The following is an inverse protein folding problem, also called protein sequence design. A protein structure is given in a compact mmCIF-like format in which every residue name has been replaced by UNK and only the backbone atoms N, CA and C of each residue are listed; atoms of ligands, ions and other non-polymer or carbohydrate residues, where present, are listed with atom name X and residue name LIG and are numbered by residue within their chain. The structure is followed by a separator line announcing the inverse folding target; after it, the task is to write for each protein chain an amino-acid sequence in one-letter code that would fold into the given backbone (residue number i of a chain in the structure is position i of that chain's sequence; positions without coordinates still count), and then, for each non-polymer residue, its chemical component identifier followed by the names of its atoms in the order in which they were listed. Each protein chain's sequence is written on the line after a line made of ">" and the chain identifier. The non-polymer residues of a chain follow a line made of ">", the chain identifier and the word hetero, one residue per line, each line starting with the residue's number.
data_IF_273626007945
#
_entry.id   IF_273626007945
#
_cell.length_a   1.000
_cell.length_b   1.000
_cell.length_c   1.000
_cell.angle_alpha   90.00
_cell.angle_beta   90.00
_cell.angle_gamma   90.00
#
_symmetry.space_group_name_H-M   'P 1'
#
loop_
_entity.id
_entity.type
_entity.pdbx_description
1 polymer ?
#
# COMPACT_ATOMS: atom_id res chain seq x y z
N UNK A 1 137.92 -19.01 -40.77
CA UNK A 1 138.72 -18.64 -39.98
C UNK A 1 138.48 -18.62 -38.82
N UNK A 2 137.97 -19.26 -37.78
CA UNK A 2 138.56 -19.17 -36.99
C UNK A 2 138.61 -19.00 -35.53
N UNK A 3 137.96 -19.44 -34.78
CA UNK A 3 138.50 -20.35 -33.30
C UNK A 3 137.56 -20.62 -32.84
N UNK A 4 138.42 -21.83 -31.93
CA UNK A 4 137.49 -22.49 -30.89
C UNK A 4 137.88 -22.11 -29.47
N UNK A 5 136.49 -22.17 -28.60
CA UNK A 5 137.29 -22.61 -27.20
C UNK A 5 135.74 -22.89 -26.64
N UNK A 6 134.86 -23.66 -25.87
CA UNK A 6 134.15 -23.87 -25.02
C UNK A 6 133.35 -22.79 -23.38
N UNK A 7 132.77 -23.14 -22.93
CA UNK A 7 132.24 -24.59 -21.92
C UNK A 7 130.74 -24.80 -21.86
N UNK A 8 131.09 -26.31 -21.86
CA UNK A 8 130.03 -27.06 -20.60
C UNK A 8 128.49 -27.08 -20.88
N UNK A 9 127.87 -28.12 -20.96
CA UNK A 9 126.35 -28.76 -20.34
C UNK A 9 126.16 -28.76 -18.95
N UNK A 10 124.97 -29.08 -18.28
CA UNK A 10 124.12 -29.86 -17.29
C UNK A 10 123.22 -29.89 -18.05
N UNK A 11 122.72 -31.04 -18.59
CA UNK A 11 122.15 -32.12 -17.91
C UNK A 11 120.89 -31.80 -17.06
N UNK A 12 119.37 -31.87 -17.21
CA UNK A 12 118.91 -33.10 -17.77
C UNK A 12 117.67 -33.39 -16.30
N UNK A 13 116.30 -33.41 -16.55
CA UNK A 13 115.49 -34.85 -16.59
C UNK A 13 114.28 -34.28 -16.25
N UNK A 14 113.70 -34.67 -16.87
CA UNK A 14 111.75 -35.13 -17.24
C UNK A 14 111.55 -35.58 -16.04
N UNK A 15 110.27 -34.99 -15.13
CA UNK A 15 109.70 -35.36 -14.39
C UNK A 15 107.79 -35.42 -14.95
N UNK A 16 107.26 -36.25 -15.12
CA UNK A 16 105.88 -36.52 -15.30
C UNK A 16 104.93 -36.11 -13.68
N UNK A 17 104.31 -35.65 -13.79
CA UNK A 17 103.72 -34.78 -12.54
C UNK A 17 102.54 -35.84 -12.19
N UNK A 18 102.93 -37.24 -11.58
CA UNK A 18 101.65 -37.92 -10.87
C UNK A 18 101.31 -37.02 -9.85
N UNK A 19 99.92 -37.00 -10.13
CA UNK A 19 99.04 -35.83 -9.20
C UNK A 19 98.87 -36.77 -7.96
N UNK A 20 99.17 -36.31 -6.86
CA UNK A 20 99.41 -36.41 -5.45
C UNK A 20 98.04 -37.10 -5.19
N UNK A 21 97.83 -38.15 -5.12
CA UNK A 21 96.74 -39.13 -4.55
C UNK A 21 96.01 -38.37 -3.30
N UNK A 22 96.69 -38.29 -2.27
CA UNK A 22 96.66 -37.85 -1.31
C UNK A 22 95.73 -36.56 -0.85
N UNK A 23 96.71 -35.81 -1.55
CA UNK A 23 95.89 -34.12 -1.66
C UNK A 23 94.19 -34.18 -2.88
N UNK A 24 93.86 -34.95 -3.57
CA UNK A 24 92.76 -35.22 -4.10
C UNK A 24 91.19 -35.81 -2.99
N UNK A 25 92.28 -36.66 -2.31
CA UNK A 25 91.32 -37.32 -1.14
C UNK A 25 90.81 -36.41 0.06
N UNK A 26 92.11 -35.93 0.24
CA UNK A 26 91.78 -34.45 1.16
C UNK A 26 91.01 -33.65 0.61
N UNK A 27 90.92 -32.90 -0.66
CA UNK A 27 89.66 -32.15 -1.42
C UNK A 27 88.75 -33.12 -1.37
N UNK A 28 88.41 -33.90 -1.90
CA UNK A 28 87.13 -34.40 -2.11
C UNK A 28 86.13 -35.59 -0.53
N UNK A 29 87.29 -34.96 0.65
CA UNK A 29 86.72 -35.49 2.32
C UNK A 29 86.02 -34.01 2.40
N UNK A 30 86.71 -32.90 2.34
CA UNK A 30 86.49 -31.31 2.49
C UNK A 30 84.79 -31.40 1.62
N UNK A 31 84.91 -31.51 0.50
CA UNK A 31 83.73 -31.33 -0.37
C UNK A 31 82.86 -32.52 0.27
N UNK A 32 82.85 -33.56 0.47
CA UNK A 32 81.60 -34.27 1.15
C UNK A 32 81.11 -34.18 2.50
N UNK A 33 82.14 -33.16 3.27
CA UNK A 33 82.16 -32.59 4.73
C UNK A 33 81.49 -31.23 4.24
N UNK A 34 81.90 -30.78 3.51
CA UNK A 34 80.62 -29.36 3.17
C UNK A 34 79.62 -29.36 2.35
N UNK A 35 79.57 -30.50 2.08
CA UNK A 35 78.08 -30.77 1.30
C UNK A 35 77.10 -31.40 2.15
N UNK A 36 77.22 -32.17 3.15
CA UNK A 36 77.05 -32.84 4.43
C UNK A 36 76.54 -31.47 5.45
N UNK A 37 77.29 -30.58 5.66
CA UNK A 37 77.43 -29.32 5.81
C UNK A 37 75.72 -29.04 6.20
N UNK A 38 75.80 -28.47 3.99
CA UNK A 38 74.95 -27.26 3.32
C UNK A 38 73.44 -28.54 3.22
N UNK A 39 73.56 -29.56 3.44
CA UNK A 39 72.25 -30.31 3.52
C UNK A 39 71.85 -30.14 4.55
N UNK A 40 72.40 -30.53 5.81
CA UNK A 40 72.19 -30.10 7.57
C UNK A 40 71.64 -28.91 7.68
N UNK A 41 72.30 -27.52 7.00
CA UNK A 41 71.80 -26.31 7.31
C UNK A 41 70.26 -26.17 6.21
N UNK A 42 70.54 -26.68 4.98
CA UNK A 42 69.19 -26.42 4.39
C UNK A 42 67.47 -27.47 4.71
N UNK A 43 68.11 -28.85 5.80
CA UNK A 43 67.22 -29.99 6.23
C UNK A 43 67.12 -28.98 7.62
N UNK A 44 68.01 -27.90 8.63
CA UNK A 44 67.23 -27.36 9.72
C UNK A 44 66.17 -26.01 9.19
N UNK A 45 66.90 -25.34 8.42
CA UNK A 45 66.10 -24.09 7.26
C UNK A 45 64.64 -24.90 7.27
N UNK A 46 64.80 -25.96 6.43
CA UNK A 46 63.15 -26.25 5.85
C UNK A 46 62.23 -26.58 7.61
N UNK A 47 63.11 -27.47 8.20
CA UNK A 47 62.34 -27.70 9.58
C UNK A 47 61.99 -26.89 10.07
N UNK A 48 62.42 -25.34 10.41
CA UNK A 48 62.05 -23.92 10.72
C UNK A 48 61.04 -23.84 9.62
N UNK A 49 61.06 -23.53 8.65
CA UNK A 49 59.80 -23.18 7.93
C UNK A 49 58.68 -23.85 7.78
N UNK A 50 58.95 -25.04 7.93
CA UNK A 50 57.62 -26.14 8.19
C UNK A 50 57.12 -25.75 9.31
N UNK A 51 57.56 -25.95 10.84
CA UNK A 51 57.27 -25.41 11.92
C UNK A 51 56.57 -24.10 11.92
N UNK A 52 56.92 -22.89 11.08
CA UNK A 52 56.41 -22.15 11.15
C UNK A 52 55.13 -21.76 10.59
N UNK A 53 55.23 -22.39 9.52
CA UNK A 53 54.00 -22.28 8.86
C UNK A 53 52.79 -23.48 9.34
N UNK A 54 53.18 -24.44 10.13
CA UNK A 54 52.35 -25.46 10.48
C UNK A 54 51.58 -24.60 12.56
N UNK A 55 52.31 -23.23 12.65
CA UNK A 55 51.78 -22.68 13.73
C UNK A 55 50.88 -21.63 12.99
N UNK A 56 51.50 -20.86 11.78
CA UNK A 56 50.31 -20.22 11.36
C UNK A 56 49.62 -20.64 10.82
N UNK A 57 49.06 -21.63 10.10
CA UNK A 57 48.20 -23.04 9.87
C UNK A 57 47.07 -22.98 11.30
N UNK A 58 48.09 -23.29 12.43
CA UNK A 58 47.18 -23.54 13.53
C UNK A 58 46.27 -22.12 13.73
N UNK A 59 46.85 -21.11 14.28
CA UNK A 59 46.80 -19.72 14.41
C UNK A 59 45.66 -19.09 14.07
N UNK A 60 45.58 -19.64 12.26
CA UNK A 60 44.13 -19.27 11.35
C UNK A 60 43.49 -20.52 11.47
N UNK A 61 43.66 -21.73 11.84
CA UNK A 61 42.41 -22.23 12.24
C UNK A 61 41.61 -22.27 13.26
N UNK A 62 42.57 -21.75 14.37
CA UNK A 62 41.92 -20.88 15.65
C UNK A 62 40.99 -20.61 15.39
N UNK A 63 41.83 -19.21 15.03
CA UNK A 63 40.84 -17.76 14.48
C UNK A 63 39.54 -18.35 13.52
N UNK A 64 39.23 -18.98 12.72
CA UNK A 64 38.42 -19.46 11.72
C UNK A 64 37.19 -20.32 12.20
N UNK A 65 37.78 -21.28 13.54
CA UNK A 65 36.98 -22.24 14.39
C UNK A 65 36.07 -20.62 15.48
N UNK A 66 36.86 -20.30 15.96
CA UNK A 66 36.45 -18.77 16.54
C UNK A 66 34.98 -18.23 16.05
N UNK A 67 35.30 -17.80 14.83
CA UNK A 67 34.72 -16.85 14.13
C UNK A 67 33.47 -17.76 13.78
N UNK A 68 33.42 -18.91 13.40
CA UNK A 68 32.31 -19.95 13.29
C UNK A 68 31.49 -20.11 14.03
N UNK A 69 32.18 -20.26 15.83
CA UNK A 69 31.44 -20.46 16.73
C UNK A 69 30.28 -19.07 17.05
N UNK A 70 30.87 -17.80 16.62
CA UNK A 70 30.56 -16.58 17.05
C UNK A 70 29.59 -16.18 16.14
N UNK A 71 29.88 -17.02 15.03
CA UNK A 71 28.82 -16.96 13.29
C UNK A 71 27.38 -17.64 13.76
N UNK A 72 27.34 -19.13 14.38
CA UNK A 72 26.41 -19.86 15.02
C UNK A 72 25.58 -19.78 16.08
N UNK A 73 26.57 -18.69 16.60
CA UNK A 73 25.31 -17.93 18.06
C UNK A 73 24.43 -17.00 17.47
N UNK A 74 25.22 -15.96 16.41
CA UNK A 74 24.11 -14.67 15.97
C UNK A 74 23.33 -15.65 14.85
N UNK A 75 23.42 -16.59 13.86
CA UNK A 75 22.12 -17.55 13.32
C UNK A 75 21.32 -18.29 14.45
N UNK A 76 21.81 -18.39 15.62
CA UNK A 76 20.97 -19.04 16.30
C UNK A 76 20.03 -17.39 17.07
N UNK A 77 20.15 -16.77 17.39
CA UNK A 77 19.48 -15.80 18.06
C UNK A 77 18.59 -15.31 16.61
N UNK A 78 19.19 -15.16 15.77
CA UNK A 78 18.26 -14.56 14.22
C UNK A 78 17.20 -15.59 14.20
N UNK A 79 17.30 -16.13 14.08
CA UNK A 79 16.26 -18.19 13.95
C UNK A 79 15.50 -17.97 14.82
N UNK A 80 15.62 -17.21 16.27
CA UNK A 80 15.47 -17.66 17.55
C UNK A 80 14.15 -16.13 17.40
N UNK A 81 14.46 -14.98 17.00
CA UNK A 81 13.76 -13.91 17.18
C UNK A 81 12.95 -13.86 15.63
N UNK A 82 13.17 -14.54 14.46
CA UNK A 82 12.26 -15.03 13.54
C UNK A 82 11.25 -15.67 13.54
N UNK A 83 11.70 -16.83 14.74
CA UNK A 83 10.53 -17.62 15.33
C UNK A 83 9.07 -16.63 16.27
N UNK A 84 9.53 -15.99 17.47
CA UNK A 84 9.08 -14.79 17.34
C UNK A 84 8.30 -14.35 17.03
N UNK A 85 9.13 -13.62 15.84
CA UNK A 85 8.16 -12.70 14.99
C UNK A 85 6.98 -13.08 13.92
N UNK A 86 7.67 -14.55 13.43
CA UNK A 86 6.42 -15.87 12.84
C UNK A 86 5.48 -15.32 13.48
N UNK A 87 5.46 -16.04 14.92
CA UNK A 87 4.55 -16.28 16.14
C UNK A 87 3.63 -15.44 15.86
N UNK A 88 4.11 -14.15 16.33
CA UNK A 88 3.55 -12.97 16.31
C UNK A 88 2.65 -12.55 15.42
N UNK A 89 3.13 -12.56 14.19
CA UNK A 89 2.30 -12.09 13.13
C UNK A 89 1.04 -13.53 12.64
N UNK A 90 1.56 -14.35 12.93
CA UNK A 90 0.56 -15.47 13.18
C UNK A 90 -0.72 -15.33 14.23
N UNK A 91 -0.43 -14.74 14.90
CA UNK A 91 -1.77 -13.73 15.72
C UNK A 91 -1.77 -13.01 15.03
N UNK A 92 -1.15 -11.62 14.81
CA UNK A 92 -1.76 -10.70 14.59
C UNK A 92 -3.11 -10.41 13.62
N UNK A 93 -2.30 -11.42 12.24
CA UNK A 93 -2.68 -11.41 10.89
C UNK A 93 -4.69 -11.57 10.89
N UNK A 94 -4.79 -13.00 11.90
CA UNK A 94 -6.61 -13.05 11.87
C UNK A 94 -7.11 -11.96 13.03
N UNK A 95 -6.00 -11.46 14.55
CA UNK A 95 -6.75 -10.12 14.52
C UNK A 95 -7.29 -8.97 14.26
N UNK A 96 -5.75 -8.58 13.20
CA UNK A 96 -6.60 -7.40 12.21
C UNK A 96 -7.67 -7.93 11.08
N UNK A 97 -7.97 -9.04 10.68
CA UNK A 97 -9.00 -9.45 9.65
C UNK A 97 -10.54 -9.64 10.91
N UNK A 98 -10.14 -9.89 12.11
CA UNK A 98 -11.52 -10.19 12.76
C UNK A 98 -12.12 -8.31 13.00
N UNK A 99 -10.99 -7.57 13.38
CA UNK A 99 -10.61 -6.20 13.67
C UNK A 99 -11.85 -5.51 12.05
N UNK A 100 -11.18 -5.77 11.58
CA UNK A 100 -11.56 -5.09 10.09
C UNK A 100 -12.68 -5.63 10.01
N UNK A 101 -13.38 -7.16 9.93
CA UNK A 101 -15.12 -7.77 10.16
C UNK A 101 -15.51 -6.77 11.07
N UNK A 102 -15.36 -6.34 12.12
CA UNK A 102 -16.09 -6.19 13.29
C UNK A 102 -16.44 -4.84 12.91
N UNK A 103 -15.53 -3.84 12.47
CA UNK A 103 -15.19 -2.12 12.12
C UNK A 103 -16.25 -1.91 10.66
N UNK A 104 -16.44 -2.90 9.99
CA UNK A 104 -17.14 -3.15 8.70
C UNK A 104 -18.54 -3.00 9.28
N UNK A 105 -18.78 -4.33 9.92
CA UNK A 105 -20.32 -4.60 10.70
C UNK A 105 -20.52 -3.43 11.53
N UNK A 106 -19.65 -2.96 12.14
CA UNK A 106 -20.18 -1.65 13.08
C UNK A 106 -20.52 -0.34 12.30
N UNK A 107 -19.80 -0.29 10.73
CA UNK A 107 -20.05 1.21 10.02
C UNK A 107 -21.20 0.54 9.29
N UNK A 108 -21.69 -0.54 8.74
CA UNK A 108 -23.30 -0.82 8.55
C UNK A 108 -24.11 -0.52 9.64
N UNK A 109 -23.93 -1.10 10.57
CA UNK A 109 -24.93 -0.92 11.75
C UNK A 109 -24.96 0.72 12.18
N UNK A 110 -24.28 1.33 12.00
CA UNK A 110 -24.33 3.13 12.31
C UNK A 110 -24.96 3.55 11.25
N UNK A 111 -24.96 3.56 9.96
CA UNK A 111 -25.29 3.86 8.72
C UNK A 111 -26.94 3.52 8.54
N UNK A 112 -27.19 2.05 9.46
CA UNK A 112 -28.57 1.58 9.18
C UNK A 112 -29.25 2.63 10.03
N UNK A 113 -28.79 2.78 11.63
CA UNK A 113 -29.31 3.70 12.69
C UNK A 113 -29.24 5.31 12.20
N UNK A 114 -28.72 5.85 11.69
CA UNK A 114 -28.75 7.18 10.90
C UNK A 114 -29.83 7.17 10.16
N UNK A 115 -29.90 6.01 8.86
CA UNK A 115 -30.80 5.94 8.06
C UNK A 115 -32.16 6.04 8.61
N UNK A 116 -32.46 5.08 10.15
CA UNK A 116 -33.74 5.04 10.54
C UNK A 116 -34.16 6.24 11.57
N UNK A 117 -33.03 7.08 12.19
CA UNK A 117 -33.34 8.14 12.27
C UNK A 117 -33.87 9.37 11.87
N UNK A 118 -33.28 9.60 10.53
CA UNK A 118 -33.62 10.46 9.63
C UNK A 118 -34.69 10.01 8.63
N UNK A 119 -35.22 8.68 8.30
CA UNK A 119 -36.25 8.11 8.00
C UNK A 119 -37.36 9.21 7.24
N UNK A 120 -37.95 10.30 8.64
CA UNK A 120 -38.79 11.00 8.47
C UNK A 120 -38.66 12.43 8.29
N UNK A 121 -37.02 12.75 8.02
CA UNK A 121 -36.38 14.02 7.60
C UNK A 121 -37.06 14.31 6.01
N UNK A 122 -36.93 15.66 5.85
CA UNK A 122 -36.42 15.95 4.42
C UNK A 122 -35.65 17.25 3.99
N UNK A 123 -34.90 17.51 3.36
CA UNK A 123 -34.40 19.20 2.95
C UNK A 123 -35.19 19.71 2.01
N UNK A 124 -35.81 21.23 2.79
CA UNK A 124 -36.16 22.41 1.89
C UNK A 124 -35.31 22.97 1.24
N UNK A 125 -34.71 23.47 -0.10
CA UNK A 125 -34.01 24.69 -0.35
C UNK A 125 -34.88 25.36 -0.97
N UNK A 126 -34.29 26.83 -0.86
CA UNK A 126 -34.51 27.99 -1.79
C UNK A 126 -35.32 28.71 -0.79
N UNK A 127 -35.81 28.32 0.23
CA UNK A 127 -36.75 29.55 1.28
C UNK A 127 -35.64 30.60 1.57
N UNK A 128 -36.35 31.79 1.34
CA UNK A 128 -35.27 33.08 2.22
C UNK A 128 -34.82 33.15 3.34
N UNK A 129 -33.49 33.41 3.45
CA UNK A 129 -32.79 33.93 5.60
C UNK A 129 -33.98 34.55 5.45
N UNK A 130 -34.33 34.17 6.67
CA UNK A 130 -35.24 35.65 7.41
C UNK A 130 -36.84 35.65 7.62
N UNK A 131 -36.88 34.76 6.42
CA UNK A 131 -38.74 34.60 6.34
C UNK A 131 -39.60 33.59 7.39
N UNK A 132 -38.80 33.06 8.15
CA UNK A 132 -39.57 32.56 8.97
C UNK A 132 -40.26 33.09 10.27
N UNK A 133 -39.79 34.28 10.48
CA UNK A 133 -40.43 34.53 12.29
C UNK A 133 -39.50 33.94 13.17
N UNK A 134 -40.37 34.25 14.12
CA UNK A 134 -40.21 33.07 15.56
C UNK A 134 -40.28 31.84 15.77
N UNK A 135 -41.63 31.15 14.84
CA UNK A 135 -42.14 30.20 14.70
C UNK A 135 -41.91 29.09 13.55
N UNK A 136 -40.17 28.82 13.07
CA UNK A 136 -39.75 28.30 11.75
C UNK A 136 -40.95 26.63 11.63
N UNK A 137 -41.13 26.02 12.35
CA UNK A 137 -42.25 25.15 12.16
C UNK A 137 -43.43 24.86 11.83
N UNK A 138 -43.96 26.22 12.18
CA UNK A 138 -45.29 26.39 11.75
C UNK A 138 -45.19 27.06 10.40
N UNK A 139 -43.96 28.11 10.47
CA UNK A 139 -44.03 28.82 9.02
C UNK A 139 -43.95 27.50 7.97
N UNK A 140 -42.76 26.33 8.14
CA UNK A 140 -42.69 25.73 6.72
C UNK A 140 -43.99 24.61 7.05
N UNK A 141 -44.34 24.22 8.02
CA UNK A 141 -45.76 23.65 7.90
C UNK A 141 -46.82 24.36 6.73
N UNK A 142 -46.64 25.61 6.80
CA UNK A 142 -48.02 26.46 5.85
C UNK A 142 -47.03 26.43 4.48
N UNK A 143 -45.85 27.01 4.58
CA UNK A 143 -45.26 26.88 2.79
C UNK A 143 -45.15 25.29 2.33
N UNK A 144 -44.91 24.48 2.97
CA UNK A 144 -45.46 23.13 2.22
C UNK A 144 -47.14 22.96 2.05
N UNK A 145 -48.13 23.47 2.75
CA UNK A 145 -49.58 23.35 2.64
C UNK A 145 -49.49 23.85 1.30
N UNK A 146 -49.19 25.03 0.83
CA UNK A 146 -48.55 26.54 -0.18
C UNK A 146 -48.13 25.94 -1.50
N UNK A 147 -46.84 25.31 -1.27
CA UNK A 147 -46.19 24.50 -2.43
C UNK A 147 -46.70 23.15 -2.66
N UNK A 148 -47.53 22.52 -2.41
CA UNK A 148 -47.88 21.44 -2.83
C UNK A 148 -49.52 21.46 -2.44
N UNK A 149 -49.96 22.24 -2.55
CA UNK A 149 -51.36 22.78 -2.61
C UNK A 149 -52.37 21.58 -1.41
N UNK A 150 -52.29 21.11 -0.89
CA UNK A 150 -52.27 20.63 0.42
C UNK A 150 -53.71 21.46 1.14
N UNK A 151 -54.60 20.33 1.35
CA UNK A 151 -55.95 20.68 2.44
C UNK A 151 -55.88 21.32 3.78
N UNK A 152 -54.68 20.49 4.12
CA UNK A 152 -54.25 21.07 5.41
C UNK A 152 -52.66 21.00 5.61
N UNK A 153 -52.37 21.87 6.55
CA UNK A 153 -50.69 21.75 7.08
C UNK A 153 -50.15 20.73 7.41
N UNK A 154 -49.27 20.05 7.09
CA UNK A 154 -48.78 18.76 7.52
C UNK A 154 -47.67 18.93 9.30
N UNK A 155 -48.46 18.09 10.20
CA UNK A 155 -48.16 18.39 11.48
C UNK A 155 -46.37 17.36 11.38
N UNK A 156 -45.69 18.78 11.58
CA UNK A 156 -44.21 18.67 11.73
C UNK A 156 -43.85 18.54 13.21
N UNK A 157 -42.84 17.60 13.74
CA UNK A 157 -41.99 17.32 15.13
C UNK A 157 -41.44 18.29 15.10
N UNK A 158 -40.27 18.83 13.99
CA UNK A 158 -39.27 20.05 14.52
C UNK A 158 -38.78 20.28 13.24
N UNK A 159 -38.48 21.53 12.87
CA UNK A 159 -37.78 22.03 11.94
C UNK A 159 -36.48 22.92 12.27
N UNK A 160 -35.32 23.30 11.35
CA UNK A 160 -34.66 24.34 11.47
C UNK A 160 -33.63 24.16 10.92
N UNK A 161 -32.88 25.63 10.72
CA UNK A 161 -32.01 25.77 9.56
C UNK A 161 -30.82 24.70 9.74
N UNK A 162 -30.35 24.15 9.14
CA UNK A 162 -28.74 23.56 8.45
C UNK A 162 -27.84 24.23 9.42
N UNK A 163 -27.40 24.29 10.53
CA UNK A 163 -26.23 24.46 11.63
C UNK A 163 -24.69 24.76 10.80
N UNK A 164 -25.21 25.24 9.64
CA UNK A 164 -23.84 26.57 9.28
C UNK A 164 -23.69 27.73 9.43
N UNK A 165 -22.70 28.37 9.18
CA UNK A 165 -22.96 29.69 9.30
C UNK A 165 -23.77 30.38 8.36
N UNK A 166 -24.62 31.34 8.90
CA UNK A 166 -25.52 32.37 7.88
C UNK A 166 -24.37 32.98 6.78
N UNK A 167 -25.45 32.66 5.56
CA UNK A 167 -24.55 33.15 4.23
C UNK A 167 -24.97 34.35 3.87
N UNK A 168 -23.98 35.00 3.39
CA UNK A 168 -24.19 36.40 3.27
C UNK A 168 -25.14 36.94 2.54
N UNK A 169 -25.51 38.29 2.17
CA UNK A 169 -26.93 38.21 1.33
C UNK A 169 -26.74 37.98 -0.42
N UNK A 170 -27.07 37.35 -0.90
CA UNK A 170 -26.99 36.82 -2.24
C UNK A 170 -26.60 35.84 -2.36
N UNK A 171 -26.20 35.14 -1.23
CA UNK A 171 -25.46 33.76 -1.52
C UNK A 171 -26.67 32.66 -1.41
N UNK A 172 -26.39 31.45 -1.92
CA UNK A 172 -27.58 30.08 -1.81
C UNK A 172 -28.46 30.35 0.01
N UNK A 173 -29.87 30.41 -0.10
CA UNK A 173 -29.94 30.12 1.23
C UNK A 173 -29.79 28.61 2.15
N UNK A 174 -29.75 28.70 3.29
CA UNK A 174 -29.55 27.05 3.73
C UNK A 174 -30.79 26.72 3.83
N UNK A 175 -30.31 25.28 3.43
CA UNK A 175 -31.83 24.49 3.92
C UNK A 175 -32.30 23.79 5.23
N UNK A 176 -33.68 24.07 4.95
CA UNK A 176 -34.57 23.50 6.14
C UNK A 176 -34.46 21.83 6.06
N UNK A 177 -33.94 21.57 7.68
CA UNK A 177 -33.81 20.02 8.14
C UNK A 177 -35.60 19.76 8.78
N UNK A 178 -36.10 19.06 8.19
CA UNK A 178 -37.99 19.00 8.32
C UNK A 178 -37.84 17.76 8.83
N UNK A 179 -38.50 17.56 9.76
CA UNK A 179 -38.79 16.22 10.95
C UNK A 179 -40.49 16.46 10.87
N UNK A 180 -40.86 15.04 10.58
CA UNK A 180 -42.64 14.84 10.06
C UNK A 180 -42.87 14.23 11.15
N UNK A 181 -43.87 13.94 12.07
CA UNK A 181 -44.63 13.28 13.08
C UNK A 181 -45.07 12.03 12.58
N UNK A 182 -45.53 11.84 11.23
CA UNK A 182 -45.77 10.87 10.60
C UNK A 182 -45.00 10.63 9.07
N UNK A 183 -44.59 9.11 9.52
CA UNK A 183 -43.78 9.14 8.09
C UNK A 183 -44.25 8.57 6.28
N UNK A 184 -45.88 8.52 6.66
CA UNK A 184 -46.46 8.46 5.06
C UNK A 184 -46.55 9.96 5.07
N UNK A 185 -47.12 10.79 5.58
CA UNK A 185 -47.02 12.18 4.94
C UNK A 185 -45.63 12.72 4.44
N UNK A 186 -44.71 12.82 4.86
CA UNK A 186 -43.37 12.35 4.14
C UNK A 186 -43.18 12.05 2.84
N UNK A 187 -43.69 10.33 3.18
CA UNK A 187 -43.66 9.64 1.62
C UNK A 187 -44.65 10.61 0.72
N UNK A 188 -45.29 11.13 0.88
CA UNK A 188 -46.58 11.51 -0.18
C UNK A 188 -45.68 13.01 -0.52
N UNK A 189 -45.58 13.76 0.06
CA UNK A 189 -44.89 14.86 -0.08
C UNK A 189 -43.67 14.79 -1.12
N UNK A 190 -42.88 13.70 -0.37
CA UNK A 190 -41.48 13.13 -1.61
C UNK A 190 -42.08 12.72 -2.80
N UNK A 191 -43.11 12.19 -2.75
CA UNK A 191 -43.74 11.94 -4.03
C UNK A 191 -44.24 12.31 -5.17
N UNK A 192 -45.18 13.84 -4.59
CA UNK A 192 -45.57 14.71 -5.04
C UNK A 192 -44.01 15.96 -5.22
N UNK A 193 -42.98 15.69 -4.80
CA UNK A 193 -42.30 16.54 -5.42
C UNK A 193 -41.06 16.11 -6.29
N UNK A 194 -41.16 14.69 -6.86
CA UNK A 194 -40.49 14.16 -8.29
C UNK A 194 -41.53 14.19 -8.60
N UNK A 195 -42.70 14.09 -8.38
CA UNK A 195 -43.67 14.80 -9.98
C UNK A 195 -43.96 15.78 -10.70
N UNK A 196 -43.70 16.49 -9.49
CA UNK A 196 -43.31 17.90 -9.90
C UNK A 196 -42.41 18.48 -10.65
N UNK A 197 -42.99 19.13 -12.09
CA UNK A 197 -41.78 19.32 -12.83
C UNK A 197 -40.79 20.69 -12.02
N UNK A 198 -41.03 21.56 -11.21
CA UNK A 198 -41.05 22.86 -10.54
C UNK A 198 -41.71 23.02 -9.23
N UNK A 199 -41.35 22.74 -8.40
CA UNK A 199 -41.88 23.60 -6.99
C UNK A 199 -41.79 25.22 -6.94
N UNK A 200 -42.68 26.29 -6.78
CA UNK A 200 -42.42 26.85 -6.38
C UNK A 200 -42.76 27.83 -4.96
N UNK A 201 -42.32 28.68 -4.15
CA UNK A 201 -42.65 29.46 -2.93
C UNK A 201 -42.81 30.82 -3.26
N UNK A 202 -43.76 31.77 -2.99
CA UNK A 202 -43.67 33.03 -3.43
C UNK A 202 -42.78 33.62 -4.55
N UNK A 203 -42.85 33.29 -5.81
CA UNK A 203 -42.03 33.18 -6.68
C UNK A 203 -40.65 32.42 -6.82
N UNK A 204 -40.17 31.93 -6.00
CA UNK A 204 -38.72 31.57 -6.05
C UNK A 204 -38.95 30.10 -6.12
N UNK A 205 -37.81 29.41 -6.86
CA UNK A 205 -37.97 27.48 -6.49
C UNK A 205 -37.21 27.52 -5.59
N UNK A 206 -38.13 26.18 -5.18
CA UNK A 206 -37.79 25.60 -4.33
C UNK A 206 -37.41 24.63 -4.43
N UNK A 207 -37.13 23.34 -4.08
CA UNK A 207 -36.57 21.90 -4.45
C UNK A 207 -36.26 21.10 -2.98
N UNK A 208 -37.19 19.66 -3.11
CA UNK A 208 -37.27 19.19 -1.94
C UNK A 208 -36.44 17.77 -1.95
N UNK A 209 -35.65 17.21 -1.23
CA UNK A 209 -35.03 16.18 -1.17
C UNK A 209 -34.73 15.41 0.36
N UNK A 210 -34.88 13.61 0.09
CA UNK A 210 -34.37 13.16 1.20
C UNK A 210 -33.22 13.25 2.32
N UNK A 211 -33.77 13.92 3.25
CA UNK A 211 -32.49 13.75 4.00
C UNK A 211 -32.13 11.81 4.43
N UNK A 212 -30.51 11.84 3.38
CA UNK A 212 -29.87 10.97 3.64
C UNK A 212 -28.51 11.41 4.25
N UNK A 213 -27.87 10.18 5.25
CA UNK A 213 -26.25 10.18 5.54
C UNK A 213 -25.39 10.51 4.26
N UNK A 214 -24.39 11.27 4.53
CA UNK A 214 -23.85 11.81 3.41
C UNK A 214 -23.25 10.07 3.05
N UNK A 215 -23.03 8.97 3.33
CA UNK A 215 -22.50 7.77 2.86
C UNK A 215 -23.89 7.05 1.95
N UNK A 216 -25.02 7.53 2.23
CA UNK A 216 -26.13 7.21 1.67
C UNK A 216 -26.66 8.07 0.11
N UNK A 217 -26.01 9.52 0.42
CA UNK A 217 -25.98 10.30 -0.78
C UNK A 217 -25.42 10.20 -1.61
N UNK A 218 -24.10 9.57 -1.20
CA UNK A 218 -22.99 9.64 -2.22
C UNK A 218 -23.27 7.90 -3.13
N UNK A 219 -24.20 7.36 -2.98
CA UNK A 219 -24.55 5.79 -3.82
C UNK A 219 -25.33 6.43 -5.12
N UNK A 220 -26.50 7.20 -5.08
CA UNK A 220 -27.14 7.34 -6.09
C UNK A 220 -26.17 8.78 -6.76
N UNK A 221 -25.37 8.75 -6.58
CA UNK A 221 -24.13 9.99 -7.01
C UNK A 221 -23.12 9.07 -7.63
N UNK A 222 -22.57 8.30 -7.74
CA UNK A 222 -22.08 7.14 -8.15
C UNK A 222 -22.17 6.75 -9.12
N UNK A 223 -23.81 7.19 -9.61
CA UNK A 223 -24.20 6.27 -10.99
C UNK A 223 -24.50 7.75 -11.88
N UNK A 224 -23.67 9.09 -12.05
CA UNK A 224 -23.77 10.41 -12.48
C UNK A 224 -22.74 9.87 -13.89
N UNK A 225 -22.19 9.02 -14.37
CA UNK A 225 -21.25 9.46 -15.76
C UNK A 225 -22.62 8.02 -16.61
N UNK A 226 -23.00 7.03 -15.45
CA UNK A 226 -23.93 6.28 -16.35
C UNK A 226 -25.06 6.67 -16.82
N UNK A 227 -25.67 7.79 -15.47
CA UNK A 227 -26.45 8.69 -16.33
C UNK A 227 -26.83 9.64 -17.21
N UNK A 228 -25.40 10.24 -17.23
CA UNK A 228 -24.80 10.97 -18.36
C UNK A 228 -24.34 10.53 -19.97
N UNK A 229 -24.03 9.20 -19.70
CA UNK A 229 -24.71 8.35 -21.28
C UNK A 229 -25.81 8.08 -21.67
N UNK A 230 -27.07 8.01 -20.57
CA UNK A 230 -28.41 7.51 -20.85
C UNK A 230 -28.86 8.86 -21.56
N UNK A 231 -28.55 9.32 -20.77
CA UNK A 231 -29.56 10.87 -20.95
C UNK A 231 -30.18 11.38 -22.40
N UNK A 232 -29.08 11.36 -23.33
CA UNK A 232 -29.17 11.56 -24.94
C UNK A 232 -30.33 10.65 -25.59
N UNK A 233 -30.71 9.40 -24.59
CA UNK A 233 -31.34 8.30 -25.04
C UNK A 233 -33.05 8.21 -24.85
N UNK A 234 -33.55 8.10 -25.71
CA UNK A 234 -34.94 7.92 -25.85
C UNK A 234 -35.71 7.24 -25.45
N UNK A 235 -34.75 5.28 -26.09
CA UNK A 235 -35.51 4.64 -26.04
C UNK A 235 -35.25 4.16 -25.13
N UNK A 236 -34.43 4.62 -23.36
CA UNK A 236 -34.34 4.18 -22.12
C UNK A 236 -34.83 4.55 -21.12
N UNK A 237 -35.63 4.28 -20.40
CA UNK A 237 -35.94 4.65 -19.01
C UNK A 237 -34.93 4.15 -17.88
N UNK A 238 -34.19 5.09 -17.03
CA UNK A 238 -33.17 4.94 -15.83
C UNK A 238 -33.86 5.68 -15.14
N UNK A 239 -33.49 5.25 -13.53
CA UNK A 239 -34.00 5.50 -12.27
C UNK A 239 -33.49 4.91 -10.86
N UNK A 240 -33.34 5.71 -9.98
CA UNK A 240 -33.02 4.45 -8.89
C UNK A 240 -34.06 3.68 -8.66
N UNK A 241 -33.89 2.63 -7.71
CA UNK A 241 -34.76 1.60 -7.26
C UNK A 241 -34.23 1.73 -5.81
N UNK A 242 -35.60 2.35 -5.48
CA UNK A 242 -35.40 2.18 -3.83
C UNK A 242 -34.18 3.49 -3.00
N UNK A 243 -33.05 2.91 -2.64
CA UNK A 243 -32.20 4.19 -1.91
C UNK A 243 -30.72 3.86 -2.66
N UNK A 244 -30.52 2.61 -3.21
CA UNK A 244 -29.20 2.30 -3.40
C UNK A 244 -29.01 1.64 -5.06
N UNK A 245 -30.26 0.83 -5.25
CA UNK A 245 -30.03 0.12 -6.83
C UNK A 245 -30.11 1.33 -8.10
N UNK A 246 -29.82 0.34 -9.03
CA UNK A 246 -29.93 1.47 -10.10
C UNK A 246 -30.58 0.43 -11.10
N UNK A 247 -31.82 1.30 -11.64
CA UNK A 247 -32.83 0.12 -12.57
C UNK A 247 -32.47 1.00 -14.59
N UNK A 248 -31.92 -0.06 -15.20
CA UNK A 248 -32.36 0.75 -16.97
C UNK A 248 -33.06 -0.01 -17.38
N UNK A 249 -34.14 0.30 -17.79
CA UNK A 249 -35.30 -0.20 -18.16
C UNK A 249 -34.94 -0.18 -20.65
N UNK A 250 -34.36 -1.05 -20.73
CA UNK A 250 -34.24 -1.40 -22.13
C UNK A 250 -34.44 -2.63 -23.38
N UNK A 251 -35.24 -1.96 -24.24
CA UNK A 251 -35.92 -3.10 -25.16
C UNK A 251 -36.87 -4.33 -24.15
N UNK A 252 -38.19 -3.59 -23.68
CA UNK A 252 -38.42 -4.09 -22.44
C UNK A 252 -38.26 -4.83 -21.67
N UNK A 253 -36.85 -4.68 -21.31
CA UNK A 253 -36.40 -5.25 -19.97
C UNK A 253 -35.41 -4.62 -19.18
N UNK A 254 -36.24 -5.06 -18.06
CA UNK A 254 -36.11 -4.02 -16.61
C UNK A 254 -34.48 -4.84 -16.20
N UNK A 255 -33.23 -3.58 -16.08
CA UNK A 255 -32.16 -4.62 -15.50
C UNK A 255 -31.91 -3.60 -14.52
N UNK A 256 -31.43 -4.19 -12.85
CA UNK A 256 -30.87 -3.78 -11.76
C UNK A 256 -29.53 -3.87 -11.28
N UNK A 257 -29.32 -2.94 -11.33
CA UNK A 257 -27.18 -2.66 -10.78
C UNK A 257 -27.37 -2.51 -9.52
N UNK A 258 -26.38 -2.95 -8.34
CA UNK A 258 -26.32 -2.61 -7.31
C UNK A 258 -25.14 -2.08 -7.49
N UNK A 259 -24.10 -2.18 -8.01
CA UNK A 259 -22.63 -1.32 -8.28
C UNK A 259 -22.96 -0.18 -10.24
N UNK A 260 -21.94 0.84 -9.61
CA UNK A 260 -22.27 1.69 -10.92
C UNK A 260 -21.00 1.16 -12.03
N UNK A 261 -19.81 0.22 -11.34
CA UNK A 261 -19.52 -0.29 -12.19
C UNK A 261 -20.28 -1.62 -13.30
N UNK A 262 -20.76 -1.94 -12.42
CA UNK A 262 -21.55 -3.20 -13.72
C UNK A 262 -22.83 -2.41 -14.58
N UNK A 263 -23.50 -1.57 -13.65
CA UNK A 263 -24.41 -0.73 -14.92
C UNK A 263 -23.76 -0.14 -15.86
N UNK A 264 -22.12 0.61 -15.68
CA UNK A 264 -21.51 0.73 -16.97
C UNK A 264 -21.22 0.05 -17.53
N UNK A 265 -20.48 -1.42 -17.71
CA UNK A 265 -20.39 -2.11 -18.50
C UNK A 265 -21.52 -2.94 -19.33
N UNK A 266 -22.70 -2.84 -18.49
CA UNK A 266 -24.07 -3.17 -18.99
C UNK A 266 -24.30 -2.24 -20.31
N UNK A 267 -24.22 -0.92 -20.02
CA UNK A 267 -24.32 0.51 -20.78
C UNK A 267 -23.35 0.11 -21.94
N UNK A 268 -22.36 0.72 -21.84
CA UNK A 268 -20.95 0.50 -23.11
C UNK A 268 -21.42 -1.27 -24.05
N UNK A 269 -21.99 -2.59 -23.08
CA UNK A 269 -21.91 -3.40 -24.07
C UNK A 269 -23.40 -3.54 -24.74
N UNK A 270 -24.18 -3.29 -24.00
CA UNK A 270 -25.75 -3.40 -24.83
C UNK A 270 -26.23 -2.54 -25.10
N UNK A 271 -25.96 -1.23 -24.66
CA UNK A 271 -27.39 0.06 -25.50
C UNK A 271 -25.68 1.21 -26.09
N UNK A 272 -25.07 1.18 -25.75
CA UNK A 272 -23.86 1.84 -26.94
C UNK A 272 -22.67 1.00 -26.98
N UNK A 273 -23.25 0.02 -27.89
CA UNK A 273 -21.90 -1.19 -28.36
C UNK A 273 -20.88 0.02 -29.25
N UNK A 274 -19.85 0.32 -29.34
CA UNK A 274 -18.88 0.42 -29.58
C UNK A 274 -18.83 0.18 -31.39
#
# INVERSE_FOLDING_TARGET
>A
MSSELAPERQSAKDESSTIDGSALMAAIKTLEAGIHQKFDAHAAEFRKEILSLREEMHNSMVAVTSDVKAHEERLCSLESATSEWTTSLQVLAPTVASLQNEFTALRAKCLDLQCRSRRSNIHLLGIAEGSEGPQPTKFVAEALREIFALHEAPLLACTHRALAAKPAEGQRPQAFVICFHRFDVKEDILRKAIQAKQLKFKDKNVHVFPNFPPEMAKKPAAYYDVKRLLRPRSDVKYGLRGLTGFRITYNNAAHIFDSPAEAMTFVKHRIIPD
#
